data_IF_708524103149
#
_entry.id   IF_708524103149
#
_cell.length_a   1.000
_cell.length_b   1.000
_cell.length_c   1.000
_cell.angle_alpha   90.00
_cell.angle_beta   90.00
_cell.angle_gamma   90.00
#
_symmetry.space_group_name_H-M   'P 1'
#
loop_
_entity.id
_entity.type
_entity.pdbx_description
1 polymer ?
#
# COMPACT_ATOMS: atom_id res chain seq x y z
N UNK A 1 18.51 -27.19 40.06
CA UNK A 1 17.80 -26.63 39.21
C UNK A 1 16.11 -27.28 38.60
N UNK A 2 14.88 -26.50 38.83
CA UNK A 2 13.40 -27.41 38.71
C UNK A 2 13.08 -27.28 37.39
N UNK A 3 12.35 -28.49 37.16
CA UNK A 3 11.62 -29.00 36.22
C UNK A 3 11.55 -27.65 34.93
N UNK A 4 10.94 -26.71 35.58
CA UNK A 4 10.37 -25.75 34.63
C UNK A 4 11.50 -24.53 34.39
N UNK A 5 12.74 -24.67 34.49
CA UNK A 5 13.99 -23.49 34.71
C UNK A 5 14.68 -24.05 33.73
N UNK A 6 14.84 -25.82 33.78
CA UNK A 6 15.44 -26.48 32.72
C UNK A 6 15.08 -25.97 31.14
N UNK A 7 13.47 -26.01 31.32
CA UNK A 7 12.59 -25.44 29.81
C UNK A 7 13.15 -24.65 29.43
N UNK A 8 12.83 -23.35 30.48
CA UNK A 8 13.50 -21.51 29.76
C UNK A 8 15.00 -21.97 29.73
N UNK A 9 15.87 -22.30 30.11
CA UNK A 9 17.62 -22.35 29.62
C UNK A 9 17.77 -23.03 28.67
N UNK A 10 17.10 -23.93 27.89
CA UNK A 10 16.91 -24.62 26.76
C UNK A 10 16.19 -23.94 25.46
N UNK A 11 15.41 -22.98 26.08
CA UNK A 11 14.22 -22.08 25.27
C UNK A 11 15.23 -20.75 24.78
N UNK A 12 16.27 -20.57 26.21
CA UNK A 12 17.42 -19.77 25.56
C UNK A 12 18.24 -19.70 25.17
N UNK A 13 18.73 -21.08 25.31
CA UNK A 13 20.09 -21.25 24.38
C UNK A 13 19.90 -21.38 22.90
N UNK A 14 17.89 -21.69 22.36
CA UNK A 14 17.63 -22.29 20.97
C UNK A 14 17.80 -20.52 20.18
N UNK A 15 16.80 -19.90 21.21
CA UNK A 15 16.66 -18.35 20.76
C UNK A 15 18.12 -17.89 20.80
N UNK A 16 19.36 -17.99 21.38
CA UNK A 16 20.86 -17.31 21.01
C UNK A 16 21.07 -17.29 19.57
N UNK A 17 21.11 -18.35 18.85
CA UNK A 17 20.81 -19.36 17.58
C UNK A 17 20.39 -18.18 16.65
N UNK A 18 19.38 -17.70 17.19
CA UNK A 18 18.68 -16.50 15.83
C UNK A 18 19.32 -15.74 16.00
N UNK A 19 19.55 -15.08 14.76
CA UNK A 19 20.50 -13.94 14.27
C UNK A 19 19.51 -12.75 14.34
N UNK A 20 17.83 -12.91 14.11
CA UNK A 20 17.04 -11.86 14.20
C UNK A 20 16.76 -11.85 15.42
N UNK A 21 17.55 -10.72 16.49
CA UNK A 21 16.88 -10.49 17.76
C UNK A 21 15.31 -10.11 18.00
N UNK A 22 14.86 -9.76 17.01
CA UNK A 22 13.25 -9.05 17.41
C UNK A 22 12.35 -10.44 17.60
N UNK A 23 12.41 -11.40 16.67
CA UNK A 23 11.62 -12.74 16.35
C UNK A 23 11.72 -13.65 17.99
N UNK A 24 13.19 -13.77 18.49
CA UNK A 24 13.51 -14.56 19.99
C UNK A 24 12.30 -14.15 20.77
N UNK A 25 11.61 -13.09 21.72
CA UNK A 25 10.64 -13.62 22.53
C UNK A 25 9.77 -14.45 21.75
N UNK A 26 9.09 -14.50 20.73
CA UNK A 26 8.12 -15.00 20.31
C UNK A 26 8.82 -16.27 19.75
N UNK A 27 9.89 -17.02 19.44
CA UNK A 27 10.21 -18.42 18.78
C UNK A 27 10.23 -18.65 20.57
N UNK A 28 10.68 -17.86 21.70
CA UNK A 28 10.80 -18.50 23.22
C UNK A 28 9.61 -19.18 23.56
N UNK A 29 8.52 -17.87 23.67
CA UNK A 29 7.17 -18.44 24.01
C UNK A 29 6.85 -19.44 23.31
N UNK A 30 6.94 -19.90 21.60
CA UNK A 30 6.18 -20.63 20.92
C UNK A 30 7.10 -22.08 21.80
N UNK A 31 8.68 -22.16 21.88
CA UNK A 31 9.27 -23.21 21.68
C UNK A 31 8.82 -23.61 23.74
N UNK A 32 8.58 -22.87 24.29
CA UNK A 32 8.35 -23.04 25.81
C UNK A 32 6.77 -23.85 25.70
N UNK A 33 5.81 -22.75 25.23
CA UNK A 33 4.81 -23.54 24.97
C UNK A 33 4.74 -25.17 24.59
N UNK A 34 5.51 -25.43 23.14
CA UNK A 34 5.24 -26.60 23.01
C UNK A 34 6.02 -27.68 24.00
N UNK A 35 7.17 -27.51 24.92
CA UNK A 35 7.95 -28.05 25.32
C UNK A 35 6.75 -28.38 26.69
N UNK A 36 6.12 -27.35 27.45
CA UNK A 36 4.95 -27.56 28.45
C UNK A 36 4.08 -28.63 28.21
N UNK A 37 3.50 -28.60 26.86
CA UNK A 37 2.34 -29.63 25.73
C UNK A 37 2.61 -30.72 26.14
N UNK A 38 4.25 -31.03 25.42
CA UNK A 38 5.48 -32.65 25.09
C UNK A 38 5.46 -32.76 27.17
N UNK A 39 5.83 -31.90 27.80
CA UNK A 39 5.99 -32.44 28.87
C UNK A 39 4.58 -32.93 30.02
N UNK A 40 3.44 -32.37 29.73
CA UNK A 40 2.33 -32.70 30.12
C UNK A 40 1.41 -33.90 29.63
N UNK A 41 1.75 -34.08 28.27
CA UNK A 41 1.84 -35.65 27.83
C UNK A 41 2.12 -36.43 28.53
N UNK A 42 3.48 -36.51 28.50
CA UNK A 42 4.23 -37.75 29.18
C UNK A 42 3.74 -37.53 30.96
N UNK A 43 3.19 -36.86 31.53
CA UNK A 43 3.23 -36.51 32.72
C UNK A 43 1.54 -37.49 32.98
N UNK A 44 1.05 -36.97 31.87
CA UNK A 44 -0.42 -37.59 31.89
C UNK A 44 -0.56 -39.48 31.39
N UNK A 45 0.97 -39.79 30.61
CA UNK A 45 1.16 -40.73 30.48
C UNK A 45 2.28 -41.80 31.85
N UNK A 46 2.18 -40.85 32.97
CA UNK A 46 2.42 -41.51 34.40
C UNK A 46 3.97 -41.34 34.83
N UNK A 47 4.74 -40.28 33.82
CA UNK A 47 6.11 -39.91 34.01
C UNK A 47 5.78 -39.23 35.27
N UNK A 48 6.70 -38.88 36.17
CA UNK A 48 7.22 -37.81 37.36
C UNK A 48 7.83 -36.45 36.47
N UNK A 49 7.37 -35.28 36.72
CA UNK A 49 7.86 -33.92 36.41
C UNK A 49 9.18 -33.71 35.96
N UNK A 50 10.03 -34.25 36.48
CA UNK A 50 11.34 -34.32 36.44
C UNK A 50 11.71 -35.40 35.09
N UNK A 51 11.47 -36.52 34.80
CA UNK A 51 11.98 -37.02 33.73
C UNK A 51 11.05 -36.51 32.49
N UNK A 52 9.69 -36.15 32.61
CA UNK A 52 8.83 -35.66 31.81
C UNK A 52 9.54 -34.84 30.81
N UNK A 53 10.06 -33.55 31.28
CA UNK A 53 10.99 -32.52 30.95
C UNK A 53 12.50 -33.25 30.45
N UNK A 54 12.85 -33.86 31.23
CA UNK A 54 13.94 -34.14 30.31
C UNK A 54 13.31 -34.82 28.82
N UNK A 55 12.52 -35.95 28.91
CA UNK A 55 12.20 -36.43 27.90
C UNK A 55 11.46 -35.36 26.38
N UNK A 56 11.02 -34.43 27.06
CA UNK A 56 9.96 -33.38 26.03
C UNK A 56 11.32 -32.17 25.39
N UNK A 57 12.69 -32.35 26.60
CA UNK A 57 14.12 -31.71 25.40
C UNK A 57 14.55 -32.70 24.95
N UNK A 58 14.61 -33.76 25.07
CA UNK A 58 15.88 -34.98 24.17
C UNK A 58 14.51 -34.95 22.97
N UNK A 59 13.53 -35.23 23.19
CA UNK A 59 12.57 -35.21 21.76
C UNK A 59 13.04 -34.06 20.81
N UNK A 60 12.66 -32.67 22.03
CA UNK A 60 13.35 -31.37 20.98
C UNK A 60 14.09 -32.00 20.14
N UNK A 61 15.76 -32.38 20.33
CA UNK A 61 17.26 -32.30 19.72
C UNK A 61 17.58 -30.96 20.67
N UNK A 62 18.90 -31.27 19.76
CA UNK A 62 20.04 -29.98 20.06
C UNK A 62 19.98 -28.87 19.58
N UNK A 63 19.77 -27.92 20.89
CA UNK A 63 19.41 -26.36 21.02
C UNK A 63 20.22 -26.21 19.75
N UNK A 64 21.49 -26.18 18.76
CA UNK A 64 21.82 -25.39 17.77
C UNK A 64 21.33 -26.11 16.63
N UNK A 65 21.37 -27.16 16.33
CA UNK A 65 20.09 -27.60 15.06
C UNK A 65 19.33 -27.14 14.96
N UNK A 66 18.11 -27.07 16.36
CA UNK A 66 16.54 -26.55 16.27
C UNK A 66 16.97 -24.72 15.73
N UNK A 67 17.79 -23.99 17.12
CA UNK A 67 17.85 -22.74 16.82
C UNK A 67 18.07 -22.50 15.11
N UNK A 68 19.25 -22.93 14.61
CA UNK A 68 20.00 -22.63 13.03
C UNK A 68 18.20 -23.01 12.33
N UNK A 69 17.52 -23.92 12.47
CA UNK A 69 16.70 -24.38 11.21
C UNK A 69 15.61 -23.20 11.65
N UNK A 70 15.21 -22.38 12.76
CA UNK A 70 14.08 -21.93 12.97
C UNK A 70 15.14 -20.04 12.68
N UNK A 71 16.24 -20.28 12.78
CA UNK A 71 16.75 -18.98 12.32
C UNK A 71 16.61 -18.77 10.74
N UNK A 72 17.09 -20.06 9.95
CA UNK A 72 16.44 -19.95 8.27
C UNK A 72 15.03 -19.89 7.97
N UNK A 73 14.14 -20.42 8.75
CA UNK A 73 12.81 -20.26 8.67
C UNK A 73 12.21 -19.20 8.89
N UNK A 74 13.00 -18.13 9.83
CA UNK A 74 12.67 -16.83 10.15
C UNK A 74 13.16 -15.82 9.64
N UNK A 75 14.31 -16.03 9.07
CA UNK A 75 15.03 -14.81 8.70
C UNK A 75 14.37 -13.92 7.28
N UNK A 76 14.22 -12.83 7.96
CA UNK A 76 13.67 -11.98 6.48
C UNK A 76 14.34 -11.69 5.35
N UNK A 77 13.30 -12.39 4.45
CA UNK A 77 13.50 -12.50 3.11
C UNK A 77 13.15 -10.90 2.18
N UNK A 78 14.55 -10.35 2.13
CA UNK A 78 14.35 -9.32 1.19
C UNK A 78 13.47 -9.04 -0.39
N UNK A 79 12.84 -8.63 -0.48
CA UNK A 79 12.34 -8.91 -2.02
C UNK A 79 13.36 -7.51 -2.86
N UNK A 80 14.41 -8.47 -3.42
CA UNK A 80 15.61 -7.57 -4.35
C UNK A 80 14.73 -6.69 -5.93
N UNK A 81 13.93 -7.74 -6.22
CA UNK A 81 13.36 -7.31 -7.47
C UNK A 81 12.30 -6.20 -7.38
N UNK A 82 11.69 -6.03 -6.75
CA UNK A 82 10.63 -5.13 -6.27
C UNK A 82 11.53 -3.89 -5.61
N UNK A 83 12.69 -3.82 -4.57
CA UNK A 83 13.13 -2.96 -3.98
C UNK A 83 14.29 -2.13 -5.05
N UNK A 84 14.82 -3.09 -6.20
CA UNK A 84 15.60 -2.43 -7.33
C UNK A 84 14.50 -2.07 -8.39
N UNK A 85 13.61 -2.44 -8.48
CA UNK A 85 12.45 -1.72 -9.54
C UNK A 85 12.07 -0.41 -8.78
N UNK A 86 11.67 -0.41 -7.48
CA UNK A 86 11.80 0.74 -6.44
C UNK A 86 12.65 1.80 -7.08
N UNK A 87 13.73 1.93 -6.72
CA UNK A 87 15.07 2.07 -7.31
C UNK A 87 15.37 3.03 -8.46
N UNK A 88 15.08 1.71 -9.89
CA UNK A 88 14.83 2.44 -10.73
C UNK A 88 14.06 3.14 -10.92
N UNK A 89 12.27 2.90 -10.68
CA UNK A 89 11.58 4.32 -10.71
C UNK A 89 11.88 5.96 -9.74
N UNK A 90 12.70 5.47 -8.96
CA UNK A 90 13.58 6.77 -8.47
C UNK A 90 14.55 7.38 -9.69
N UNK A 91 14.84 6.48 -9.45
CA UNK A 91 16.39 7.14 -10.69
C UNK A 91 15.56 7.98 -12.05
N UNK A 92 14.40 7.02 -12.44
CA UNK A 92 13.73 7.65 -13.74
C UNK A 92 13.70 8.87 -13.18
N UNK A 93 12.80 8.76 -12.48
CA UNK A 93 11.94 10.04 -12.00
C UNK A 93 12.66 11.50 -11.60
N UNK A 94 14.15 11.14 -11.14
CA UNK A 94 15.36 12.13 -11.11
C UNK A 94 15.24 12.47 -11.91
N UNK A 95 15.77 11.37 -13.01
CA UNK A 95 15.91 12.10 -14.35
C UNK A 95 15.41 12.58 -15.06
N UNK A 96 14.08 12.20 -15.11
CA UNK A 96 13.33 13.02 -15.65
C UNK A 96 12.95 14.43 -15.00
N UNK A 97 12.99 14.68 -13.90
CA UNK A 97 12.99 16.08 -13.07
C UNK A 97 13.94 16.74 -13.46
N UNK A 98 15.17 16.63 -13.39
CA UNK A 98 16.48 17.22 -13.63
C UNK A 98 17.07 17.55 -14.62
N UNK A 99 16.60 16.41 -16.17
CA UNK A 99 17.29 16.58 -17.03
C UNK A 99 16.14 16.77 -18.17
N UNK A 100 15.13 15.94 -18.00
CA UNK A 100 13.81 16.27 -19.32
C UNK A 100 12.93 17.33 -19.10
N UNK A 101 12.28 17.51 -17.84
CA UNK A 101 11.77 18.45 -17.41
C UNK A 101 11.99 20.16 -16.98
N UNK A 102 13.53 19.96 -17.11
CA UNK A 102 13.84 21.40 -16.41
C UNK A 102 13.75 22.28 -17.44
N UNK A 103 12.99 23.52 -16.70
CA UNK A 103 12.62 24.91 -17.40
C UNK A 103 13.81 25.62 -18.03
N UNK A 104 14.74 25.56 -17.69
CA UNK A 104 16.08 26.50 -18.17
C UNK A 104 17.62 25.76 -17.96
N UNK A 105 18.60 25.73 -18.78
CA UNK A 105 20.02 25.31 -18.70
C UNK A 105 20.88 26.36 -18.42
N UNK A 106 21.35 25.97 -17.10
CA UNK A 106 22.10 26.79 -16.46
C UNK A 106 21.45 26.52 -14.72
N UNK A 107 20.33 26.26 -14.43
CA UNK A 107 19.74 26.28 -13.05
C UNK A 107 20.42 24.92 -12.40
N UNK A 108 20.42 25.15 -10.90
CA UNK A 108 21.23 24.50 -10.11
C UNK A 108 20.15 22.92 -10.13
N UNK A 109 20.91 22.13 -9.74
CA UNK A 109 20.26 20.78 -9.83
C UNK A 109 20.22 20.41 -8.47
N UNK A 110 20.17 20.91 -7.55
CA UNK A 110 20.36 19.98 -6.02
C UNK A 110 18.51 21.06 -5.51
N UNK A 111 17.68 21.63 -5.83
CA UNK A 111 16.27 21.76 -5.39
C UNK A 111 15.62 20.37 -6.19
N UNK A 112 16.22 19.88 -7.24
CA UNK A 112 15.22 18.71 -7.88
C UNK A 112 15.96 17.22 -7.04
N UNK A 113 17.23 17.75 -6.93
CA UNK A 113 17.96 16.24 -6.39
C UNK A 113 17.52 16.09 -4.36
N UNK A 114 17.45 17.04 -3.66
CA UNK A 114 16.67 17.21 -2.56
C UNK A 114 15.66 16.32 -1.84
N UNK A 115 14.41 16.28 -3.28
CA UNK A 115 13.19 15.85 -2.69
C UNK A 115 13.14 14.30 -2.98
N UNK A 116 14.33 13.42 -3.86
CA UNK A 116 14.70 12.66 -4.16
C UNK A 116 15.93 11.77 -2.88
N UNK A 117 16.02 12.67 -2.33
CA UNK A 117 17.01 12.25 -1.60
C UNK A 117 16.30 12.15 -0.28
N UNK A 118 15.42 12.84 0.01
CA UNK A 118 14.11 12.73 1.53
C UNK A 118 13.38 11.59 1.28
N UNK A 119 13.02 11.68 -0.36
CA UNK A 119 12.22 10.27 -0.20
C UNK A 119 12.84 8.92 -0.33
N UNK A 120 14.11 8.87 -0.67
CA UNK A 120 15.16 7.82 -0.03
C UNK A 120 15.25 7.54 1.41
N UNK A 121 15.48 8.15 2.01
CA UNK A 121 15.61 8.53 3.64
C UNK A 121 14.22 7.80 3.92
N UNK A 122 12.64 8.64 3.51
CA UNK A 122 11.72 8.16 3.99
C UNK A 122 11.54 6.31 3.75
N UNK A 123 11.96 6.18 2.47
CA UNK A 123 11.67 4.65 1.82
C UNK A 123 12.45 4.08 2.65
N UNK A 124 13.85 4.29 2.75
CA UNK A 124 14.45 3.58 3.99
C UNK A 124 14.14 3.37 5.44
N UNK A 125 12.94 4.09 6.03
CA UNK A 125 12.64 4.93 7.29
C UNK A 125 11.62 3.38 7.64
N UNK A 126 10.52 3.75 6.61
CA UNK A 126 9.51 2.90 6.32
C UNK A 126 10.25 1.08 5.79
N UNK A 127 11.07 1.07 5.29
CA UNK A 127 11.53 -0.19 5.01
C UNK A 127 11.57 -0.69 6.61
N UNK A 128 12.34 -0.30 7.17
CA UNK A 128 13.16 -0.53 8.62
C UNK A 128 12.48 -0.75 9.24
N UNK A 129 11.00 -0.31 9.39
CA UNK A 129 10.27 0.25 10.49
C UNK A 129 9.10 -1.13 10.66
N UNK A 130 8.69 -1.62 11.90
CA UNK A 130 8.56 -2.80 11.95
C UNK A 130 6.51 -2.22 12.07
N UNK A 131 6.25 -3.47 11.03
CA UNK A 131 4.79 -2.87 10.69
C UNK A 131 4.01 -3.44 11.54
N UNK A 132 4.30 -4.22 12.77
CA UNK A 132 3.34 -4.94 13.94
C UNK A 132 2.95 -3.95 14.79
N UNK A 133 3.63 -2.74 15.00
CA UNK A 133 3.14 -1.71 15.62
C UNK A 133 2.14 -0.94 15.38
N UNK A 134 1.89 -0.52 13.93
CA UNK A 134 0.76 -0.19 13.15
C UNK A 134 -0.59 -0.64 13.68
N UNK A 135 -0.41 -2.20 13.41
CA UNK A 135 -1.40 -2.76 13.96
C UNK A 135 -2.07 -3.01 15.70
N UNK A 136 -0.87 -2.70 16.54
CA UNK A 136 -1.51 -2.74 17.61
C UNK A 136 -1.61 -0.75 17.99
N UNK A 137 -1.45 0.30 17.06
CA UNK A 137 -2.21 1.41 17.06
C UNK A 137 -2.93 1.64 16.25
N UNK A 138 -3.67 0.76 15.75
CA UNK A 138 -4.67 0.79 14.59
C UNK A 138 -5.73 2.31 14.23
N UNK A 139 -6.51 1.85 15.65
CA UNK A 139 -7.86 3.17 16.03
C UNK A 139 -7.06 4.37 16.12
N UNK A 140 -5.77 4.05 17.08
CA UNK A 140 -5.22 5.77 17.00
C UNK A 140 -4.56 6.55 16.09
N UNK A 141 -4.24 5.88 15.09
CA UNK A 141 -3.87 5.81 13.82
C UNK A 141 -4.76 6.54 12.80
N UNK A 142 -5.81 5.95 12.66
CA UNK A 142 -7.14 6.41 12.20
C UNK A 142 -7.48 7.47 12.05
N UNK A 143 -7.42 7.38 14.19
CA UNK A 143 -8.20 9.01 14.38
C UNK A 143 -7.38 10.05 14.33
N UNK A 144 -6.42 9.73 14.51
CA UNK A 144 -4.58 11.34 14.45
C UNK A 144 -4.65 11.00 12.76
N UNK A 145 -5.42 10.81 11.69
CA UNK A 145 -5.17 11.36 10.71
C UNK A 145 -6.40 11.58 10.08
N UNK A 146 -7.84 10.92 10.28
CA UNK A 146 -9.29 11.81 10.50
C UNK A 146 -9.26 13.26 11.46
N UNK A 147 -8.06 12.95 12.54
CA UNK A 147 -8.49 14.38 13.10
C UNK A 147 -7.96 15.80 12.58
N UNK A 148 -6.47 15.28 11.57
CA UNK A 148 -5.73 16.10 11.18
C UNK A 148 -6.26 16.49 9.68
N UNK A 149 -7.04 15.38 9.09
CA UNK A 149 -8.34 15.96 7.77
C UNK A 149 -9.18 16.84 8.32
N UNK A 150 -9.89 16.68 9.23
CA UNK A 150 -10.97 17.53 10.25
C UNK A 150 -10.12 19.02 10.25
N UNK A 151 -8.58 19.23 11.28
CA UNK A 151 -8.15 20.52 10.84
C UNK A 151 -7.95 21.19 10.11
N UNK A 152 -7.51 20.38 8.84
CA UNK A 152 -6.63 20.67 8.07
C UNK A 152 -8.25 21.47 6.70
N UNK A 153 -9.19 20.66 6.85
CA UNK A 153 -10.89 21.41 6.93
C UNK A 153 -10.74 22.73 6.88
N UNK A 154 -10.83 22.48 8.29
CA UNK A 154 -11.22 24.04 9.15
C UNK A 154 -10.51 25.24 8.86
N UNK A 155 -9.35 25.07 9.07
CA UNK A 155 -8.03 25.78 8.96
C UNK A 155 -7.70 26.13 7.41
N UNK A 156 -7.40 25.11 6.64
CA UNK A 156 -6.95 25.32 5.28
C UNK A 156 -8.08 25.88 4.63
N UNK A 157 -6.96 26.61 3.57
CA UNK A 157 -7.60 27.91 2.65
C UNK A 157 -7.64 27.25 1.25
N UNK A 158 -8.32 27.47 0.57
CA UNK A 158 -9.15 26.98 -0.93
C UNK A 158 -7.64 28.07 -1.68
N UNK A 159 -6.83 26.95 -2.13
CA UNK A 159 -5.68 27.34 -3.01
C UNK A 159 -5.86 26.80 -4.85
N UNK A 160 -4.96 26.97 -5.66
CA UNK A 160 -5.54 26.49 -7.44
C UNK A 160 -5.51 24.77 -7.26
N UNK A 161 -7.02 24.49 -7.38
CA UNK A 161 -7.08 23.02 -7.85
C UNK A 161 -6.72 22.42 -6.28
N UNK A 162 -6.93 22.90 -5.25
CA UNK A 162 -7.10 22.09 -3.50
C UNK A 162 -7.26 22.78 -2.50
N UNK A 163 -7.24 22.32 -1.28
CA UNK A 163 -7.64 22.82 -0.20
C UNK A 163 -6.45 22.57 0.52
N UNK A 164 -5.49 23.84 1.08
CA UNK A 164 -4.12 23.43 1.55
C UNK A 164 -4.04 24.36 3.02
N UNK A 165 -3.51 22.87 3.64
CA UNK A 165 -3.40 23.37 5.22
C UNK A 165 -1.93 24.45 5.10
N UNK A 166 -1.76 25.57 5.61
CA UNK A 166 -0.49 26.27 5.80
C UNK A 166 0.04 26.06 7.06
N UNK A 167 1.36 25.40 7.33
CA UNK A 167 2.15 25.34 8.53
C UNK A 167 3.43 26.37 8.23
N UNK A 168 3.44 27.86 8.90
CA UNK A 168 4.41 28.09 8.43
C UNK A 168 5.09 28.63 6.96
N UNK A 169 6.08 27.88 6.82
CA UNK A 169 6.52 28.06 5.21
C UNK A 169 5.70 26.67 4.51
N UNK A 170 5.20 25.48 5.33
CA UNK A 170 4.94 24.36 4.64
C UNK A 170 3.34 24.65 4.18
N UNK A 171 3.41 23.82 2.53
CA UNK A 171 1.69 24.48 2.39
C UNK A 171 1.88 22.61 2.10
N UNK A 172 0.33 22.15 2.71
CA UNK A 172 0.35 20.57 3.00
C UNK A 172 -1.23 20.18 2.08
N UNK A 173 -1.00 20.02 0.59
CA UNK A 173 -2.09 19.77 0.09
C UNK A 173 -2.86 18.17 0.41
N UNK A 174 -4.12 18.88 1.25
CA UNK A 174 -4.95 17.63 1.67
C UNK A 174 -5.84 16.35 0.54
N UNK A 175 -5.62 16.82 -0.92
CA UNK A 175 -5.76 15.97 -1.49
C UNK A 175 -4.87 14.64 -1.52
N UNK A 176 -3.86 14.79 -0.81
CA UNK A 176 -2.78 13.41 -0.66
C UNK A 176 -3.35 12.78 0.46
N UNK A 177 -4.09 12.71 1.15
CA UNK A 177 -4.66 11.85 1.64
C UNK A 177 -5.58 10.65 1.72
N UNK A 178 -5.67 11.31 0.08
CA UNK A 178 -6.45 10.06 -0.74
C UNK A 178 -5.34 8.34 -0.63
N UNK A 179 -3.97 8.65 -0.34
CA UNK A 179 -2.60 8.24 -0.22
C UNK A 179 -2.76 7.30 0.83
N UNK A 180 -3.35 7.91 1.92
CA UNK A 180 -2.64 7.56 3.38
C UNK A 180 -4.10 6.88 3.51
N UNK A 181 -5.49 7.15 3.01
CA UNK A 181 -6.35 6.66 3.57
C UNK A 181 -6.63 5.15 4.08
N UNK A 182 -6.26 4.36 2.43
CA UNK A 182 -6.19 2.82 2.86
C UNK A 182 -5.77 2.26 3.52
N UNK A 183 -4.65 2.69 4.13
CA UNK A 183 -3.45 2.13 4.87
C UNK A 183 -4.13 2.03 6.21
N UNK A 184 -4.80 3.06 6.50
CA UNK A 184 -4.92 3.40 8.53
C UNK A 184 -6.50 3.33 7.89
N UNK A 185 -7.17 2.60 6.88
CA UNK A 185 -8.36 1.57 6.82
C UNK A 185 -8.14 0.27 7.00
N UNK A 186 -6.99 0.22 6.38
CA UNK A 186 -6.85 -1.66 6.61
C UNK A 186 -6.52 -1.73 7.96
N UNK A 187 -5.65 -0.85 8.48
CA UNK A 187 -5.54 -1.48 9.96
C UNK A 187 -6.73 -1.37 10.87
N UNK A 188 -7.75 -0.71 10.41
CA UNK A 188 -9.82 -0.93 10.94
C UNK A 188 -10.12 -1.87 11.02
N UNK A 189 -10.01 -2.33 9.84
CA UNK A 189 -10.43 -3.61 9.28
C UNK A 189 -9.84 -4.23 9.75
N UNK A 190 -8.37 -4.65 10.17
CA UNK A 190 -7.73 -5.39 10.80
C UNK A 190 -7.82 -5.33 12.53
N UNK A 191 -8.35 -4.84 12.91
CA UNK A 191 -8.59 -4.48 14.14
C UNK A 191 -10.18 -4.89 14.57
N UNK A 192 -11.08 -5.05 13.60
CA UNK A 192 -12.72 -5.11 13.41
C UNK A 192 -12.83 -6.92 13.12
N UNK A 193 -11.76 -7.37 12.35
CA UNK A 193 -11.50 -9.16 12.21
C UNK A 193 -12.05 -9.79 13.45
N UNK A 194 -12.76 -10.75 13.29
CA UNK A 194 -13.52 -12.09 13.64
C UNK A 194 -14.80 -11.18 14.81
N UNK A 195 -15.03 -10.32 14.59
CA UNK A 195 -16.34 -9.49 14.85
C UNK A 195 -17.93 -10.23 14.17
N UNK A 196 -17.56 -10.88 13.18
CA UNK A 196 -18.61 -11.73 12.25
C UNK A 196 -19.10 -10.61 11.11
N UNK A 197 -20.58 -10.48 11.40
CA UNK A 197 -20.97 -10.02 10.57
C UNK A 197 -21.16 -8.03 10.77
N UNK A 198 -21.27 -7.86 12.36
CA UNK A 198 -21.18 -6.73 12.97
C UNK A 198 -19.65 -6.15 12.17
N UNK A 199 -19.17 -6.83 12.59
CA UNK A 199 -17.20 -6.09 11.96
C UNK A 199 -17.47 -6.18 10.67
N UNK A 200 -18.24 -6.34 9.78
CA UNK A 200 -18.69 -6.41 8.32
C UNK A 200 -19.33 -4.57 8.29
N UNK A 201 -20.26 -4.51 8.78
CA UNK A 201 -20.61 -3.55 9.12
C UNK A 201 -19.99 -2.19 9.74
N UNK A 202 -19.16 -2.32 10.52
CA UNK A 202 -18.70 -1.44 11.05
C UNK A 202 -17.33 -0.76 10.34
N UNK A 203 -16.71 -2.05 9.72
CA UNK A 203 -15.87 -1.37 8.14
C UNK A 203 -16.05 -0.96 7.22
N UNK A 204 -17.62 -1.10 6.85
CA UNK A 204 -18.60 -0.26 5.91
C UNK A 204 -18.23 1.18 6.70
N UNK A 205 -19.10 1.30 7.94
CA UNK A 205 -18.91 2.33 8.74
C UNK A 205 -17.66 2.88 8.86
N UNK A 206 -16.53 2.68 9.15
CA UNK A 206 -15.35 3.46 9.15
C UNK A 206 -14.84 3.55 7.46
N UNK A 207 -15.36 3.69 6.16
CA UNK A 207 -15.05 3.17 4.91
C UNK A 207 -15.74 4.95 4.68
N UNK A 208 -16.83 5.56 5.68
CA UNK A 208 -17.67 6.49 5.46
C UNK A 208 -16.98 8.26 5.90
N UNK A 209 -16.56 7.87 6.93
CA UNK A 209 -15.59 9.34 7.19
C UNK A 209 -14.28 9.73 6.17
N UNK A 210 -13.45 8.90 6.07
CA UNK A 210 -12.23 9.07 4.87
C UNK A 210 -13.31 10.08 3.32
N UNK A 211 -14.27 8.50 2.93
CA UNK A 211 -14.87 8.94 1.74
C UNK A 211 -15.54 10.42 1.91
N UNK A 212 -15.89 10.94 3.03
CA UNK A 212 -16.56 12.29 2.87
C UNK A 212 -15.70 13.46 3.39
N UNK A 213 -14.39 13.16 3.52
CA UNK A 213 -13.34 14.01 3.67
C UNK A 213 -12.88 14.05 2.38
N UNK A 214 -12.49 13.23 1.95
CA UNK A 214 -12.07 13.38 0.13
C UNK A 214 -13.16 14.12 -1.13
N UNK A 215 -14.36 13.76 -0.36
CA UNK A 215 -15.36 14.80 -1.46
C UNK A 215 -15.92 16.16 -1.29
N UNK A 216 -15.71 16.23 0.21
CA UNK A 216 -15.09 17.71 0.96
C UNK A 216 -14.10 18.74 0.44
N UNK A 217 -12.71 17.79 0.56
CA UNK A 217 -11.95 18.76 -0.54
C UNK A 217 -11.74 18.41 -2.02
N UNK A 218 -13.15 18.24 -2.56
CA UNK A 218 -13.23 17.88 -4.10
C UNK A 218 -12.07 17.19 -4.56
N UNK A 219 -11.86 15.91 -4.50
CA UNK A 219 -10.81 14.85 -4.79
C UNK A 219 -11.89 13.80 -5.38
N UNK A 220 -12.11 13.97 -6.50
CA UNK A 220 -13.00 12.58 -6.79
C UNK A 220 -11.90 11.15 -7.45
N UNK A 221 -11.08 12.07 -8.02
CA UNK A 221 -9.85 11.00 -8.51
C UNK A 221 -9.37 9.91 -7.16
N UNK A 222 -8.86 10.58 -5.74
CA UNK A 222 -8.72 10.06 -4.65
C UNK A 222 -9.77 9.55 -3.99
N UNK A 223 -10.79 9.57 -3.95
CA UNK A 223 -11.93 8.82 -3.70
C UNK A 223 -12.02 7.90 -4.45
N UNK A 224 -11.74 7.64 -5.79
CA UNK A 224 -12.26 6.12 -6.25
C UNK A 224 -11.03 5.52 -5.72
N UNK A 225 -9.62 6.20 -6.19
CA UNK A 225 -8.48 5.29 -5.85
C UNK A 225 -8.85 4.55 -4.13
N UNK A 226 -9.13 5.63 -2.78
CA UNK A 226 -9.58 5.01 -1.96
C UNK A 226 -10.83 3.80 -1.63
N UNK A 227 -11.79 3.79 -2.81
CA UNK A 227 -12.83 3.41 -2.86
C UNK A 227 -11.97 1.95 -3.36
N UNK A 228 -11.37 1.41 -4.10
CA UNK A 228 -11.38 0.67 -4.96
C UNK A 228 -9.91 -0.20 -4.09
N UNK A 229 -9.15 0.46 -3.13
CA UNK A 229 -8.34 -0.06 -2.59
C UNK A 229 -8.89 -0.43 -1.01
N UNK A 230 -10.06 0.05 -0.61
CA UNK A 230 -10.81 0.02 0.72
C UNK A 230 -11.78 -1.46 0.33
N UNK A 231 -12.18 -1.32 -0.67
CA UNK A 231 -12.95 -2.72 -1.54
C UNK A 231 -12.29 -3.77 -1.43
N UNK A 232 -11.11 -3.80 -1.78
CA UNK A 232 -9.87 -4.65 -2.23
C UNK A 232 -9.43 -5.31 -1.39
N UNK A 233 -8.80 -4.48 0.10
CA UNK A 233 -8.57 -5.07 0.91
C UNK A 233 -10.04 -5.85 2.03
N UNK A 234 -11.26 -5.13 1.81
CA UNK A 234 -12.23 -5.63 2.49
C UNK A 234 -12.74 -6.94 1.90
N UNK A 235 -12.27 -7.66 0.71
CA UNK A 235 -12.46 -8.54 -0.18
C UNK A 235 -11.69 -9.47 0.37
N UNK A 236 -10.47 -8.94 0.67
CA UNK A 236 -9.72 -10.23 1.01
C UNK A 236 -9.58 -10.91 2.30
N UNK A 237 -10.00 -9.56 3.38
CA UNK A 237 -10.37 -10.30 4.65
C UNK A 237 -11.59 -11.49 4.91
N UNK A 238 -12.67 -11.00 3.89
CA UNK A 238 -13.75 -11.85 3.91
C UNK A 238 -13.32 -12.73 3.00
N UNK A 239 -13.01 -13.43 1.47
CA UNK A 239 -12.06 -14.27 0.90
C UNK A 239 -11.46 -15.08 1.76
N UNK A 240 -10.73 -14.96 2.80
CA UNK A 240 -9.83 -15.37 3.70
C UNK A 240 -10.78 -15.74 4.62
N UNK A 241 -12.10 -15.37 5.42
CA UNK A 241 -13.04 -15.92 6.35
C UNK A 241 -12.40 -15.47 7.52
N UNK A 242 -12.00 -14.10 7.45
CA UNK A 242 -11.87 -13.41 8.65
C UNK A 242 -12.66 -12.87 9.81
N UNK A 243 -13.90 -12.91 9.19
CA UNK A 243 -14.82 -12.65 10.16
C UNK A 243 -16.26 -13.68 9.78
N UNK A 244 -15.68 -15.05 10.07
CA UNK A 244 -16.27 -16.07 10.47
C UNK A 244 -16.99 -16.73 8.95
N UNK A 245 -17.67 -18.06 8.91
CA UNK A 245 -17.96 -18.72 8.16
C UNK A 245 -18.79 -19.00 7.07
N UNK A 246 -19.76 -17.45 7.54
CA UNK A 246 -20.63 -17.20 6.28
C UNK A 246 -20.37 -16.33 5.16
N UNK A 247 -19.40 -16.64 4.58
CA UNK A 247 -18.92 -16.31 3.09
C UNK A 247 -19.84 -15.85 2.34
N UNK A 248 -20.68 -16.35 1.94
CA UNK A 248 -22.08 -16.08 1.32
C UNK A 248 -22.69 -14.86 1.41
N UNK A 249 -23.00 -15.07 2.32
CA UNK A 249 -24.31 -14.03 3.15
C UNK A 249 -23.01 -12.60 3.39
N UNK A 250 -21.74 -12.56 3.23
CA UNK A 250 -20.68 -11.65 3.99
C UNK A 250 -20.61 -10.97 2.35
N UNK A 251 -20.28 -11.64 1.29
CA UNK A 251 -20.18 -11.17 0.04
C UNK A 251 -21.38 -10.61 -0.71
N UNK A 252 -22.69 -11.42 -0.40
CA UNK A 252 -23.92 -10.77 -0.93
C UNK A 252 -24.41 -9.60 0.10
N UNK A 253 -23.97 -9.50 1.25
CA UNK A 253 -24.15 -7.63 1.51
C UNK A 253 -23.28 -6.62 1.36
N UNK A 254 -21.66 -6.80 0.91
CA UNK A 254 -20.97 -6.18 0.60
C UNK A 254 -21.32 -6.40 -1.62
N UNK A 255 -21.83 -6.51 -1.90
CA UNK A 255 -22.12 -6.59 -3.22
C UNK A 255 -23.75 -5.73 -3.03
N UNK A 256 -24.30 -5.79 -2.58
CA UNK A 256 -25.53 -5.32 -2.11
C UNK A 256 -25.43 -3.53 -1.61
N UNK A 257 -24.73 -2.99 -0.68
CA UNK A 257 -24.12 -2.34 -0.19
C UNK A 257 -23.43 -1.17 -1.30
N UNK A 258 -22.20 -2.29 -2.35
CA UNK A 258 -21.96 -1.83 -3.61
C UNK A 258 -23.15 -0.98 -4.50
N UNK A 259 -23.79 -2.10 -4.80
CA UNK A 259 -25.33 -1.84 -5.77
C UNK A 259 -25.94 -0.90 -5.10
N UNK A 260 -26.07 -0.79 -4.41
CA UNK A 260 -26.74 0.70 -3.74
C UNK A 260 -25.83 2.00 -4.07
N UNK A 261 -24.90 2.31 -3.61
CA UNK A 261 -23.70 3.06 -3.13
C UNK A 261 -23.73 3.95 -4.92
N UNK A 262 -23.40 2.77 -5.88
CA UNK A 262 -23.70 2.78 -7.02
C UNK A 262 -24.47 3.04 -7.92
N UNK A 263 -26.01 2.50 -7.37
CA UNK A 263 -27.09 3.22 -7.95
C UNK A 263 -27.69 4.58 -7.37
N UNK A 264 -27.02 5.21 -6.40
CA UNK A 264 -27.06 6.71 -5.35
C UNK A 264 -26.49 7.12 -6.06
N UNK A 265 -25.13 6.35 -6.80
CA UNK A 265 -24.23 7.45 -7.63
C UNK A 265 -24.61 8.18 -8.93
N UNK A 266 -25.63 7.04 -9.62
CA UNK A 266 -25.82 6.67 -10.61
C UNK A 266 -27.06 7.79 -10.52
N UNK A 267 -28.14 7.92 -9.59
CA UNK A 267 -29.13 8.63 -9.85
C UNK A 267 -28.94 10.49 -9.18
N UNK A 268 -28.18 10.50 -8.04
CA UNK A 268 -27.85 11.68 -7.38
C UNK A 268 -26.66 12.60 -8.54
N UNK A 269 -25.58 11.88 -8.50
CA UNK A 269 -24.31 11.95 -9.64
C UNK A 269 -24.98 12.35 -11.20
N UNK A 270 -25.95 12.35 -11.25
CA UNK A 270 -26.51 12.03 -13.24
C UNK A 270 -26.01 12.97 -13.53
N UNK A 271 -26.28 14.40 -13.44
CA UNK A 271 -25.91 15.51 -14.13
C UNK A 271 -24.91 15.39 -14.50
N UNK A 272 -23.81 15.25 -13.16
CA UNK A 272 -22.54 15.52 -13.32
C UNK A 272 -21.51 14.52 -13.95
N UNK A 273 -22.01 13.32 -13.16
CA UNK A 273 -21.24 12.23 -14.56
C UNK A 273 -21.48 12.42 -16.16
N UNK A 274 -23.16 12.94 -15.98
CA UNK A 274 -22.89 12.71 -17.89
C UNK A 274 -22.33 13.98 -18.32
N UNK A 275 -22.29 14.88 -17.68
CA UNK A 275 -21.36 15.95 -18.53
C UNK A 275 -19.90 15.76 -18.14
N UNK A 276 -19.35 14.97 -17.28
CA UNK A 276 -18.08 14.23 -17.23
C UNK A 276 -17.85 13.40 -18.53
N UNK A 277 -18.59 12.47 -18.39
CA UNK A 277 -18.78 11.56 -19.55
C UNK A 277 -18.49 12.11 -20.79
N UNK A 278 -19.14 13.09 -21.23
CA UNK A 278 -19.27 14.38 -22.50
C UNK A 278 -18.20 14.24 -22.68
N UNK A 279 -17.31 15.28 -21.66
CA UNK A 279 -15.82 15.69 -22.32
C UNK A 279 -15.08 14.37 -22.27
N UNK A 280 -15.25 13.28 -21.46
CA UNK A 280 -14.22 12.21 -21.83
C UNK A 280 -14.30 11.57 -22.80
N UNK A 281 -15.64 11.41 -23.93
CA UNK A 281 -15.83 10.78 -24.82
C UNK A 281 -15.61 12.01 -26.19
N UNK A 282 -15.99 13.24 -26.05
CA UNK A 282 -16.21 13.76 -26.95
C UNK A 282 -15.40 15.51 -25.95
N UNK A 283 -14.45 15.39 -25.59
CA UNK A 283 -13.48 16.67 -24.97
C UNK A 283 -13.65 18.10 -26.33
N UNK A 284 -13.93 17.86 -27.61
CA UNK A 284 -13.64 18.53 -28.52
C UNK A 284 -15.34 19.35 -29.05
N UNK A 285 -15.99 19.18 -27.90
CA UNK A 285 -17.79 19.39 -27.52
C UNK A 285 -17.01 20.75 -26.78
N UNK A 286 -16.34 20.89 -26.24
CA UNK A 286 -15.73 21.73 -25.17
C UNK A 286 -14.09 22.25 -25.35
N UNK A 287 -14.00 22.47 -26.38
CA UNK A 287 -12.52 22.72 -26.80
C UNK A 287 -11.83 23.92 -26.02
N UNK A 288 -13.00 24.96 -25.53
CA UNK A 288 -12.06 26.21 -24.58
C UNK A 288 -12.37 25.65 -23.33
N UNK A 289 -13.28 25.31 -22.95
CA UNK A 289 -13.74 25.10 -21.34
C UNK A 289 -13.28 23.56 -20.79
N UNK A 290 -13.55 22.66 -20.35
CA UNK A 290 -13.55 21.87 -19.64
C UNK A 290 -12.97 20.34 -20.42
N UNK A 291 -13.11 20.34 -21.76
CA UNK A 291 -12.08 19.85 -22.69
C UNK A 291 -10.95 20.17 -23.04
N UNK A 292 -10.82 21.90 -23.14
CA UNK A 292 -9.14 22.24 -23.51
C UNK A 292 -7.95 21.25 -23.40
N UNK A 293 -7.30 21.02 -21.70
CA UNK A 293 -6.61 19.79 -21.87
C UNK A 293 -6.15 18.41 -22.43
N UNK A 294 -7.59 18.01 -22.69
CA UNK A 294 -7.35 16.44 -23.20
C UNK A 294 -7.25 17.01 -24.72
N UNK A 295 -8.52 17.79 -25.23
CA UNK A 295 -7.54 18.24 -26.70
C UNK A 295 -6.02 18.01 -26.99
N UNK A 296 -5.50 18.89 -25.99
CA UNK A 296 -4.34 19.29 -26.64
C UNK A 296 -3.25 18.10 -25.93
N UNK A 297 -3.74 17.67 -24.97
CA UNK A 297 -3.34 16.02 -24.64
C UNK A 297 -3.25 14.88 -26.39
N UNK A 298 -4.24 14.76 -27.10
CA UNK A 298 -5.01 13.89 -28.19
C UNK A 298 -3.69 14.37 -29.50
N UNK A 299 -3.39 15.88 -29.33
CA UNK A 299 -3.13 16.72 -30.74
C UNK A 299 -2.17 16.67 -30.34
N UNK A 300 -1.09 16.83 -29.41
CA UNK A 300 0.40 16.31 -29.17
C UNK A 300 0.66 15.12 -29.46
N UNK A 301 -0.25 13.93 -29.07
CA UNK A 301 -0.13 12.35 -29.10
C UNK A 301 0.08 12.31 -30.87
N UNK A 302 -1.19 12.80 -31.42
CA UNK A 302 -1.51 12.46 -32.60
C UNK A 302 -0.18 12.68 -33.50
N UNK A 303 0.99 13.79 -33.18
CA UNK A 303 2.20 14.21 -34.00
C UNK A 303 3.02 13.65 -33.55
N UNK A 304 2.94 12.38 -31.89
CA UNK A 304 3.86 11.98 -31.68
C UNK A 304 4.54 11.13 -32.81
N UNK A 305 6.06 10.65 -32.23
CA UNK A 305 6.24 9.63 -33.56
C UNK A 305 6.56 8.40 -32.48
N UNK A 306 6.93 7.00 -33.09
CA UNK A 306 7.28 5.90 -31.94
C UNK A 306 9.20 6.11 -31.69
N UNK A 307 9.67 6.62 -32.38
CA UNK A 307 10.96 6.99 -31.86
C UNK A 307 11.44 8.57 -32.24
N UNK A 308 11.88 8.98 -31.21
CA UNK A 308 12.57 10.57 -31.25
C UNK A 308 11.49 11.58 -30.99
N UNK A 309 11.71 12.86 -31.03
CA UNK A 309 10.97 14.21 -31.15
C UNK A 309 9.73 13.83 -32.34
N UNK A 310 8.52 13.90 -31.75
CA UNK A 310 7.15 14.36 -32.04
C UNK A 310 7.37 16.03 -32.74
N UNK A 311 6.34 16.33 -33.54
CA UNK A 311 5.49 17.56 -33.66
C UNK A 311 4.85 18.19 -32.91
N UNK A 312 4.15 19.48 -33.21
CA UNK A 312 3.63 20.03 -32.17
C UNK A 312 2.43 20.89 -33.02
N UNK A 313 1.12 20.59 -32.98
CA UNK A 313 0.38 21.22 -34.01
C UNK A 313 0.09 22.60 -33.38
N UNK A 314 0.22 23.79 -34.94
CA UNK A 314 0.44 24.68 -34.55
C UNK A 314 -0.51 25.91 -33.54
N UNK A 315 -1.43 25.30 -33.35
CA UNK A 315 -2.50 26.20 -31.90
C UNK A 315 -2.15 25.99 -30.74
N UNK A 316 -1.20 24.59 -30.99
CA UNK A 316 -0.03 24.76 -29.04
C UNK A 316 0.70 25.03 -29.32
N UNK A 317 1.55 25.70 -30.08
CA UNK A 317 2.88 26.24 -30.26
C UNK A 317 4.02 25.56 -29.71
N UNK A 318 3.57 24.67 -28.28
CA UNK A 318 4.94 24.26 -27.55
C UNK A 318 4.21 23.26 -26.56
N UNK A 319 5.03 21.80 -26.51
CA UNK A 319 4.51 20.70 -25.24
C UNK A 319 4.79 21.81 -23.94
N UNK A 320 5.95 22.67 -23.70
CA UNK A 320 5.83 23.42 -22.06
C UNK A 320 4.68 24.17 -21.99
N UNK A 321 3.96 24.22 -22.82
CA UNK A 321 2.32 25.07 -22.27
C UNK A 321 1.13 24.33 -21.99
N UNK A 322 1.62 23.03 -22.33
CA UNK A 322 0.78 22.15 -21.49
C UNK A 322 0.53 22.04 -19.66
N UNK A 323 -0.59 22.50 -19.14
CA UNK A 323 -0.69 23.15 -17.68
C UNK A 323 -0.57 21.40 -17.47
N UNK A 324 0.67 22.03 -15.64
CA UNK A 324 0.47 20.85 -14.89
C UNK A 324 1.63 20.03 -15.74
N UNK A 325 2.10 20.54 -16.69
CA UNK A 325 3.34 19.46 -17.58
C UNK A 325 3.84 18.63 -16.61
N UNK A 326 4.65 18.65 -15.61
CA UNK A 326 6.10 18.64 -14.79
C UNK A 326 5.01 17.23 -13.80
N UNK A 327 3.86 17.43 -12.85
CA UNK A 327 3.33 16.90 -11.85
C UNK A 327 2.00 16.14 -12.96
N UNK A 328 1.49 16.47 -14.01
CA UNK A 328 0.06 15.39 -14.02
C UNK A 328 0.52 15.23 -15.33
N UNK A 329 0.75 15.72 -16.10
CA UNK A 329 1.06 15.00 -17.61
C UNK A 329 2.73 14.88 -17.98
N UNK A 330 3.61 14.79 -17.71
CA UNK A 330 4.70 14.47 -17.24
C UNK A 330 5.34 13.33 -18.73
N UNK A 331 4.39 12.28 -18.95
CA UNK A 331 4.24 11.37 -20.00
C UNK A 331 3.94 11.58 -21.30
N UNK A 332 3.20 12.63 -21.44
CA UNK A 332 2.83 13.35 -23.01
C UNK A 332 4.32 13.82 -23.14
N UNK A 333 5.15 14.48 -22.42
CA UNK A 333 6.11 15.24 -22.60
C UNK A 333 7.31 14.42 -23.27
N UNK A 334 7.51 13.00 -22.41
CA UNK A 334 8.02 12.03 -22.42
C UNK A 334 7.71 11.27 -23.72
N UNK A 335 6.42 11.27 -24.04
CA UNK A 335 5.94 10.35 -25.70
C UNK A 335 6.08 11.25 -26.93
N UNK A 336 6.06 12.81 -26.85
CA UNK A 336 6.56 13.90 -27.56
C UNK A 336 8.24 13.63 -27.81
N UNK A 337 9.06 13.73 -26.76
CA UNK A 337 10.33 13.88 -26.53
C UNK A 337 10.87 13.16 -27.17
N UNK A 338 11.13 11.91 -26.69
CA UNK A 338 11.61 10.23 -26.48
C UNK A 338 10.68 9.52 -27.70
N UNK A 339 9.53 9.99 -27.71
CA UNK A 339 8.58 8.82 -29.01
C UNK A 339 7.65 7.98 -28.23
N UNK A 340 6.62 7.58 -28.72
CA UNK A 340 5.60 7.05 -28.07
C UNK A 340 6.21 5.61 -27.25
N UNK A 341 7.25 4.92 -27.75
CA UNK A 341 7.75 3.79 -27.30
C UNK A 341 8.37 3.58 -25.55
N UNK A 342 9.00 4.86 -25.80
CA UNK A 342 9.21 5.60 -24.16
C UNK A 342 8.09 5.65 -23.28
N UNK A 343 7.26 6.38 -23.48
CA UNK A 343 5.53 6.09 -22.98
C UNK A 343 5.42 4.64 -22.20
N UNK A 344 5.21 3.89 -23.40
CA UNK A 344 4.86 2.34 -23.43
C UNK A 344 6.29 1.90 -22.41
N UNK A 345 7.28 1.90 -22.45
CA UNK A 345 8.26 1.71 -21.51
C UNK A 345 8.09 2.18 -20.04
N UNK A 346 7.40 3.13 -19.63
CA UNK A 346 7.37 3.60 -18.54
C UNK A 346 5.90 3.10 -17.81
N UNK A 347 5.02 2.87 -19.05
CA UNK A 347 3.81 2.33 -18.67
C UNK A 347 3.79 0.95 -18.44
N UNK A 348 4.32 -0.20 -18.92
CA UNK A 348 4.61 -1.43 -18.36
C UNK A 348 5.78 -1.16 -17.25
N UNK A 349 6.89 -0.61 -17.44
CA UNK A 349 7.56 -0.69 -16.09
C UNK A 349 6.36 -0.60 -14.79
N UNK A 350 5.41 0.33 -14.91
CA UNK A 350 4.41 0.97 -13.74
C UNK A 350 3.27 -0.37 -13.49
N UNK A 351 3.07 -1.09 -14.60
CA UNK A 351 1.72 -2.24 -14.95
C UNK A 351 2.87 -3.68 -13.68
N UNK A 352 4.40 -3.79 -14.28
CA UNK A 352 4.76 -4.76 -13.86
C UNK A 352 5.13 -4.35 -11.96
N UNK A 353 5.18 -3.09 -11.68
CA UNK A 353 5.39 -2.81 -10.36
C UNK A 353 4.21 -3.29 -9.80
N UNK A 354 3.36 -2.41 -10.12
CA UNK A 354 1.54 -2.78 -9.76
C UNK A 354 1.06 -4.65 -9.19
N UNK A 355 1.34 -4.95 -10.59
CA UNK A 355 1.27 -6.23 -10.77
C UNK A 355 1.79 -7.19 -9.49
N UNK A 356 2.98 -6.95 -9.91
CA UNK A 356 4.00 -7.85 -8.39
C UNK A 356 3.98 -7.81 -7.41
N UNK A 357 3.51 -6.28 -7.20
CA UNK A 357 3.31 -5.53 -5.67
C UNK A 357 1.56 -6.43 -4.67
N UNK A 358 0.55 -6.23 -6.10
CA UNK A 358 -0.57 -6.78 -5.65
C UNK A 358 -0.75 -7.91 -5.06
N UNK A 359 0.37 -9.11 -6.71
CA UNK A 359 0.08 -10.29 -6.45
C UNK A 359 1.08 -10.95 -4.86
N UNK A 360 2.29 -9.81 -4.81
CA UNK A 360 2.66 -10.50 -3.26
C UNK A 360 2.08 -10.02 -2.48
N UNK A 361 1.56 -9.36 -1.98
CA UNK A 361 0.19 -8.52 -1.09
C UNK A 361 -0.91 -10.01 -1.06
N UNK A 362 -1.21 -10.56 -2.09
CA UNK A 362 -2.26 -11.59 -1.93
C UNK A 362 -1.44 -12.91 -1.55
N UNK A 363 -0.41 -13.40 -1.60
CA UNK A 363 -0.04 -14.30 -1.44
C UNK A 363 0.95 -13.92 0.15
N UNK A 364 1.02 -12.90 0.70
CA UNK A 364 1.09 -13.04 1.98
C UNK A 364 0.70 -13.82 3.29
N UNK A 365 1.26 -14.36 4.06
CA UNK A 365 0.43 -15.15 5.32
C UNK A 365 0.24 -14.35 6.48
N UNK A 366 0.46 -13.27 6.22
CA UNK A 366 0.31 -12.67 8.22
C UNK A 366 -1.17 -11.56 7.51
N UNK A 367 -2.15 -11.73 8.48
CA UNK A 367 -3.48 -10.94 8.18
C UNK A 367 -2.87 -9.47 7.74
N UNK A 368 -2.56 -8.71 9.27
CA UNK A 368 -2.20 -7.75 9.15
C UNK A 368 -1.62 -7.21 7.93
N UNK A 369 0.09 -7.98 7.65
CA UNK A 369 0.68 -7.50 6.79
C UNK A 369 0.06 -7.80 5.34
N UNK A 370 -0.69 -8.58 5.31
CA UNK A 370 -1.70 -8.47 3.66
C UNK A 370 -2.32 -7.26 3.60
N UNK A 371 -3.16 -6.90 4.56
CA UNK A 371 -3.73 -5.68 4.41
C UNK A 371 -3.50 -4.65 4.18
N UNK A 372 -2.35 -4.56 4.76
CA UNK A 372 -1.06 -3.20 4.71
C UNK A 372 -0.58 -3.14 3.20
N UNK A 373 0.05 -4.16 2.73
CA UNK A 373 0.35 -4.64 1.60
C UNK A 373 -0.43 -4.16 0.24
N UNK A 374 -1.77 -4.88 0.72
CA UNK A 374 -2.88 -4.87 -0.73
C UNK A 374 -3.17 -3.81 -0.30
N UNK A 375 -3.48 -2.61 0.93
CA UNK A 375 -3.69 -1.48 0.78
C UNK A 375 -2.59 -0.43 -0.19
N UNK A 376 -1.39 -0.48 0.02
CA UNK A 376 -0.37 0.11 -0.54
C UNK A 376 -0.34 -0.06 -1.80
N UNK A 377 0.03 -1.42 -2.37
CA UNK A 377 -0.56 -2.04 -3.67
C UNK A 377 -0.80 -1.20 -4.65
N UNK A 378 -2.44 -1.68 -3.92
CA UNK A 378 -3.60 -0.77 -4.56
C UNK A 378 -3.95 0.87 -4.89
N UNK A 379 -3.53 1.19 -3.98
CA UNK A 379 -2.97 3.06 -3.92
C UNK A 379 -2.33 3.00 -5.16
N UNK A 380 -1.32 2.41 -4.97
CA UNK A 380 0.27 2.60 -6.37
C UNK A 380 -0.45 2.02 -7.05
N UNK A 381 -0.86 1.28 -7.57
CA UNK A 381 -1.73 0.72 -8.73
C UNK A 381 -2.48 1.59 -9.13
N UNK A 382 -3.35 1.82 -8.31
CA UNK A 382 -4.56 3.21 -9.07
C UNK A 382 -4.50 4.29 -9.49
N UNK A 383 -3.46 4.93 -8.81
CA UNK A 383 -2.45 5.89 -9.20
C UNK A 383 -1.64 6.21 -10.39
N UNK A 384 -1.42 5.03 -10.70
CA UNK A 384 -0.75 4.71 -11.88
C UNK A 384 -1.78 4.51 -12.99
N UNK A 385 -2.17 3.59 -12.58
CA UNK A 385 -3.43 3.85 -13.85
C UNK A 385 -4.46 4.83 -13.92
N UNK A 386 -4.64 5.46 -12.99
CA UNK A 386 -5.61 7.04 -13.60
C UNK A 386 -4.40 7.83 -14.17
N UNK A 387 -3.48 7.98 -13.70
CA UNK A 387 -2.30 8.68 -14.91
C UNK A 387 -2.06 8.55 -15.80
N UNK A 388 -1.86 7.07 -16.26
CA UNK A 388 -1.61 6.90 -17.74
C UNK A 388 -2.94 6.87 -18.56
N UNK A 389 -3.88 6.92 -18.13
CA UNK A 389 -5.39 6.76 -18.54
C UNK A 389 -5.42 8.63 -19.17
N UNK A 390 -5.40 9.46 -18.04
CA UNK A 390 -5.50 10.59 -17.99
C UNK A 390 -4.04 10.91 -19.36
N UNK A 391 -3.03 10.62 -19.55
CA UNK A 391 -1.90 10.84 -19.84
C UNK A 391 -2.22 10.72 -21.54
N UNK A 392 -2.99 9.43 -21.68
CA UNK A 392 -3.78 9.67 -23.35
C UNK A 392 -4.95 10.58 -23.67
N UNK A 393 -4.82 11.21 -22.63
CA UNK A 393 -6.04 12.72 -22.75
C UNK A 393 -7.43 12.04 -22.59
N UNK A 394 -7.82 10.71 -21.65
CA UNK A 394 -8.77 10.25 -21.49
C UNK A 394 -8.84 10.49 -19.83
N UNK A 395 -9.45 11.68 -19.03
CA UNK A 395 -9.91 12.17 -17.74
C UNK A 395 -10.60 12.26 -17.46
N UNK A 396 -11.71 10.84 -17.13
CA UNK A 396 -12.99 11.24 -16.58
C UNK A 396 -12.68 12.35 -14.82
N UNK A 397 -11.73 12.02 -14.41
CA UNK A 397 -12.06 13.18 -13.24
C UNK A 397 -9.93 13.58 -13.28
N UNK A 398 -9.82 14.26 -12.41
CA UNK A 398 -8.18 15.24 -12.77
C UNK A 398 -6.95 14.42 -12.16
N UNK A 399 -6.35 14.15 -12.76
CA UNK A 399 -5.17 13.21 -12.77
C UNK A 399 -4.50 12.78 -11.26
N UNK A 400 -4.00 11.57 -11.02
CA UNK A 400 -3.21 11.21 -9.21
C UNK A 400 -2.12 11.38 -9.71
N UNK A 401 -0.92 11.92 -9.28
CA UNK A 401 0.82 12.31 -9.82
C UNK A 401 1.12 10.96 -9.84
N UNK A 402 1.98 10.38 -10.85
CA UNK A 402 2.42 9.02 -11.03
C UNK A 402 3.60 8.93 -10.47
N UNK A 403 3.42 7.57 -8.98
CA UNK A 403 4.43 7.18 -8.39
C UNK A 403 5.85 7.50 -8.67
N UNK A 404 6.76 7.92 -8.18
CA UNK A 404 8.37 8.32 -8.02
C UNK A 404 8.82 9.25 -9.13
N UNK A 405 7.55 9.38 -10.55
CA UNK A 405 7.94 10.30 -11.55
C UNK A 405 7.57 12.04 -11.55
N UNK A 406 6.31 11.96 -11.16
CA UNK A 406 5.70 12.93 -11.07
C UNK A 406 6.48 14.27 -9.99
N UNK A 407 6.39 15.25 -10.42
CA UNK A 407 6.83 16.52 -9.73
C UNK A 407 5.95 17.10 -8.47
N UNK A 408 6.54 17.03 -7.06
CA UNK A 408 5.96 16.95 -6.34
C UNK A 408 6.50 16.46 -5.09
N UNK A 409 6.76 16.90 -3.96
CA UNK A 409 7.54 16.46 -2.68
C UNK A 409 6.75 15.60 -1.79
N UNK A 410 5.17 16.19 -1.65
CA UNK A 410 4.15 15.49 -0.65
C UNK A 410 3.94 14.09 -1.28
N UNK A 411 3.57 14.34 -2.66
CA UNK A 411 3.42 12.98 -3.19
C UNK A 411 4.18 11.79 -3.47
N UNK A 412 5.51 12.26 -3.49
CA UNK A 412 6.89 11.60 -3.43
C UNK A 412 7.21 10.93 -2.22
N UNK A 413 7.17 11.93 -1.43
CA UNK A 413 7.21 11.24 -0.07
C UNK A 413 6.35 10.14 0.49
N UNK A 414 5.17 10.40 0.29
CA UNK A 414 4.03 9.14 0.54
C UNK A 414 4.18 8.31 -0.24
N UNK A 415 4.34 7.84 -1.38
CA UNK A 415 4.91 7.38 -2.08
C UNK A 415 5.61 6.25 -1.97
N UNK A 416 6.91 6.75 -1.59
CA UNK A 416 7.81 6.16 -0.69
C UNK A 416 8.25 5.77 0.36
N UNK A 417 7.00 6.18 1.05
CA UNK A 417 6.24 5.51 2.11
C UNK A 417 5.83 4.48 2.73
N UNK A 418 4.95 4.47 1.71
CA UNK A 418 4.06 3.38 1.37
C UNK A 418 4.31 2.13 0.29
N UNK A 419 5.33 2.72 0.02
CA UNK A 419 6.43 1.45 -1.02
C UNK A 419 7.51 0.92 0.44
N UNK A 420 7.92 1.76 0.79
CA UNK A 420 8.63 1.14 2.04
C UNK A 420 8.25 0.36 3.13
N UNK A 421 6.65 0.65 3.18
CA UNK A 421 5.92 -0.05 4.11
C UNK A 421 4.90 -1.54 3.60
N UNK A 422 5.31 -1.42 2.33
CA UNK A 422 4.73 -2.79 1.41
C UNK A 422 6.22 -3.68 1.43
N UNK A 423 7.24 -2.83 0.95
CA UNK A 423 8.49 -4.05 1.40
C UNK A 423 8.69 -4.44 2.72
N UNK A 424 8.87 -3.35 3.79
CA UNK A 424 8.68 -4.09 5.00
C UNK A 424 7.73 -5.19 5.62
N UNK A 425 6.65 -5.10 4.82
CA UNK A 425 5.61 -6.58 5.44
C UNK A 425 5.97 -7.83 4.14
N UNK A 426 6.48 -7.68 2.53
CA UNK A 426 7.34 -8.44 2.35
C UNK A 426 8.48 -9.47 2.78
N UNK A 427 9.37 -8.46 3.73
CA UNK A 427 10.76 -8.74 4.75
C UNK A 427 10.11 -9.43 5.37
N UNK A 428 9.44 -9.14 6.31
CA UNK A 428 9.27 -9.66 7.80
C UNK A 428 7.70 -10.18 8.30
N UNK A 429 6.70 -10.66 7.14
CA UNK A 429 5.59 -10.59 7.21
C UNK A 429 5.20 -12.20 7.43
N UNK A 430 6.18 -12.60 6.76
CA UNK A 430 6.15 -14.73 7.29
C UNK A 430 6.33 -14.73 8.70
N UNK A 431 7.45 -13.97 9.49
CA UNK A 431 7.81 -13.91 11.02
C UNK A 431 6.96 -13.36 11.93
N UNK A 432 5.67 -12.62 11.12
CA UNK A 432 4.95 -12.56 11.96
C UNK A 432 3.91 -13.04 12.01
N UNK A 433 3.60 -13.32 14.00
CA UNK A 433 2.08 -14.41 13.89
C UNK A 433 1.52 -13.07 14.34
N UNK A 434 0.15 -13.49 13.68
CA UNK A 434 -1.26 -12.73 13.93
C UNK A 434 -1.68 -13.09 15.49
N UNK A 435 -2.19 -12.23 16.14
CA UNK A 435 -2.80 -12.66 17.30
C UNK A 435 -4.13 -13.53 17.05
N UNK A 436 -4.18 -14.91 17.80
CA UNK A 436 -4.92 -15.75 17.39
C UNK A 436 -7.05 -14.89 17.56
N UNK A 437 -8.05 -15.76 16.65
CA UNK A 437 -8.74 -15.15 16.66
C UNK A 437 -9.69 -15.82 18.18
N UNK A 438 -10.58 -14.82 18.52
CA UNK A 438 -11.05 -15.23 19.83
C UNK A 438 -11.58 -17.03 20.08
N UNK A 439 -11.89 -17.35 18.97
CA UNK A 439 -12.91 -18.28 18.76
C UNK A 439 -11.98 -19.89 18.43
N UNK A 440 -10.24 -19.34 18.44
CA UNK A 440 -9.71 -20.79 18.67
C UNK A 440 -9.00 -21.22 17.05
N UNK A 441 -10.02 -20.89 16.07
CA UNK A 441 -9.39 -21.01 14.88
C UNK A 441 -8.60 -20.30 14.49
N UNK A 442 -7.30 -21.00 14.25
CA UNK A 442 -5.72 -20.19 13.82
C UNK A 442 -6.43 -20.94 12.13
N UNK A 443 -6.52 -19.28 11.77
CA UNK A 443 -7.19 -19.15 9.95
C UNK A 443 -5.55 -18.80 9.75
N UNK A 444 -4.86 -19.37 9.52
CA UNK A 444 -3.45 -19.46 8.57
C UNK A 444 -2.96 -21.00 8.53
N UNK A 445 -2.42 -21.20 7.27
CA UNK A 445 -1.41 -23.10 6.80
C UNK A 445 -1.65 -23.11 8.03
N UNK A 446 -1.65 -24.66 8.38
CA UNK A 446 -0.50 -25.10 9.47
C UNK A 446 1.09 -24.72 8.98
N UNK A 447 1.55 -24.06 9.86
CA UNK A 447 3.11 -24.12 9.50
C UNK A 447 3.51 -25.55 9.36
N UNK A 448 4.44 -24.99 8.41
CA UNK A 448 4.93 -26.47 7.89
C UNK A 448 6.04 -27.11 8.47
N UNK A 449 5.33 -27.01 9.66
CA UNK A 449 6.44 -27.96 10.66
C UNK A 449 6.04 -29.10 11.20
N UNK A 450 5.87 -30.33 10.33
CA UNK A 450 5.56 -31.63 10.68
C UNK A 450 7.21 -31.78 10.77
N UNK A 451 7.89 -32.09 11.87
CA UNK A 451 8.98 -32.71 11.92
C UNK A 451 9.29 -34.60 10.99
N UNK A 452 10.17 -34.52 9.93
CA UNK A 452 10.03 -35.84 9.15
C UNK A 452 10.10 -36.48 10.16
N UNK A 453 9.48 -37.39 9.48
CA UNK A 453 9.22 -39.38 10.10
C UNK A 453 10.34 -39.88 9.81
N UNK A 454 11.25 -39.85 10.74
CA UNK A 454 12.45 -41.25 10.96
C UNK A 454 11.51 -42.18 11.07
#
# INVERSE_FOLDING_TARGET
>A
MGPSERLRDYCREVSGYIRWKRIRPAVEAEIEDHLQDQRDAYMAAGDDEETAAGRAIAQMGDPALVGRALDQTHRPRPQWFLAGLTGLLMLLGLAMNCFVLRPAPGLLVVPYFLPYALAFGVFLCFYFMDFSQLGRHGWTLYGLVLAFAALGILLGEWGPGSLLLAVGRLRIRLSYLALVFPAVYALAVYRMRSMGLPGILLSGAACLPPAVVLLLVSNLSGLILYAVAALGTLCLAIGRGWFGPNRRRQVLLISALLAGALLCLAVLGRRYLSGRLGILLHPEQDRLGAGYVYCMIRDILSESVWWGTGGVPEWVGSVELLPNLRTDFALVYLAHRFGFAAWLGMAALMAVFSAVGVRKALGEGSMLGSLLALAAALTLAVQAGSYLICSLGYGLFGPLSLPFISDGLGALLLNAALTGLMLSVFRTGEAYRDRPLPNGEVCGRRSAWEPPCI
#
